data_IF_980119343415
#
_entry.id   IF_980119343415
#
_cell.length_a   1.000
_cell.length_b   1.000
_cell.length_c   1.000
_cell.angle_alpha   90.00
_cell.angle_beta   90.00
_cell.angle_gamma   90.00
#
_symmetry.space_group_name_H-M   'P 1'
#
loop_
_entity.id
_entity.type
_entity.pdbx_description
1 polymer ?
#
# COMPACT_ATOMS: atom_id res chain seq x y z
N UNK A 1 -3.26 2.23 13.48
CA UNK A 1 -4.52 2.60 12.65
C UNK A 1 -5.00 1.13 11.55
N UNK A 2 -4.01 0.76 10.97
CA UNK A 2 -4.35 -0.33 10.32
C UNK A 2 -4.60 -1.53 11.41
N UNK A 3 -3.54 -1.89 12.18
CA UNK A 3 -4.29 -3.13 12.95
C UNK A 3 -5.50 -2.66 13.79
N UNK A 4 -5.38 -1.71 14.80
CA UNK A 4 -7.03 -1.70 14.98
C UNK A 4 -7.94 -1.74 14.23
N UNK A 5 -8.01 -0.76 13.10
CA UNK A 5 -9.17 -0.84 11.99
C UNK A 5 -9.08 -2.93 11.84
N UNK A 6 -8.04 -3.65 11.62
CA UNK A 6 -8.30 -5.09 11.23
C UNK A 6 -8.92 -5.55 12.71
N UNK A 7 -8.66 -5.45 13.33
CA UNK A 7 -8.98 -6.07 14.75
C UNK A 7 -10.22 -6.22 15.44
N UNK A 8 -10.90 -4.96 14.89
CA UNK A 8 -12.11 -4.36 14.90
C UNK A 8 -12.85 -5.12 14.06
N UNK A 9 -12.70 -5.20 13.28
CA UNK A 9 -13.59 -6.10 11.93
C UNK A 9 -12.63 -7.57 11.36
N UNK A 10 -12.19 -8.26 12.72
CA UNK A 10 -11.64 -9.51 12.21
C UNK A 10 -12.59 -10.61 11.45
N UNK A 11 -13.91 -10.50 11.65
CA UNK A 11 -14.62 -11.43 11.28
C UNK A 11 -15.38 -10.77 10.28
N UNK A 12 -15.27 -9.70 9.64
CA UNK A 12 -16.38 -8.73 8.50
C UNK A 12 -15.67 -9.92 7.04
N UNK A 13 -15.99 -9.89 6.15
CA UNK A 13 -15.77 -11.00 4.99
C UNK A 13 -16.28 -9.88 3.75
N UNK A 14 -15.79 -9.91 2.85
CA UNK A 14 -15.31 -9.08 1.70
C UNK A 14 -15.25 -9.68 0.56
N UNK A 15 -16.05 -9.57 -0.78
CA UNK A 15 -15.42 -10.29 -1.96
C UNK A 15 -13.68 -9.97 -1.94
N UNK A 16 -12.61 -10.63 -2.52
CA UNK A 16 -11.74 -10.12 -2.93
C UNK A 16 -12.05 -9.97 -4.60
N UNK A 17 -10.90 -9.20 -4.75
CA UNK A 17 -11.31 -8.72 -6.68
C UNK A 17 -9.71 -9.44 -7.11
N UNK A 18 -9.35 -9.93 -8.14
CA UNK A 18 -8.61 -9.98 -8.93
C UNK A 18 -9.20 -9.45 -10.67
N UNK A 19 -8.05 -8.73 -11.25
CA UNK A 19 -9.15 -7.91 -12.23
C UNK A 19 -10.11 -7.02 -12.02
N UNK A 20 -10.32 -6.13 -11.08
CA UNK A 20 -11.53 -5.42 -10.64
C UNK A 20 -12.63 -6.44 -10.90
N UNK A 21 -12.70 -7.74 -11.18
CA UNK A 21 -13.78 -8.81 -11.08
C UNK A 21 -13.70 -9.73 -9.43
N UNK A 22 -14.73 -9.61 -9.11
CA UNK A 22 -15.03 -10.33 -8.32
C UNK A 22 -14.54 -12.15 -7.80
N UNK A 23 -13.63 -12.54 -6.98
CA UNK A 23 -12.99 -13.55 -6.91
C UNK A 23 -13.39 -14.64 -6.01
N UNK A 24 -12.41 -14.68 -4.66
CA UNK A 24 -12.94 -15.48 -3.76
C UNK A 24 -13.68 -14.48 -2.35
N UNK A 25 -14.51 -14.96 -1.66
CA UNK A 25 -14.37 -14.07 -0.09
C UNK A 25 -13.10 -13.85 0.26
N UNK A 26 -12.78 -12.83 1.04
CA UNK A 26 -11.68 -12.61 1.75
C UNK A 26 -11.99 -11.96 3.56
N UNK A 27 -11.31 -12.11 4.52
CA UNK A 27 -11.40 -11.37 5.63
C UNK A 27 -10.84 -10.13 5.35
N UNK A 28 -11.46 -8.98 6.04
CA UNK A 28 -11.35 -7.85 5.73
C UNK A 28 -9.84 -7.33 6.19
N UNK A 29 -10.03 -8.34 7.43
CA UNK A 29 -8.20 -7.78 8.47
C UNK A 29 -7.19 -8.32 7.98
N UNK A 30 -7.52 -9.71 6.88
CA UNK A 30 -6.58 -10.44 6.13
C UNK A 30 -5.90 -9.11 4.93
N UNK A 31 -7.02 -8.97 4.50
CA UNK A 31 -6.83 -7.35 3.31
C UNK A 31 -5.65 -6.55 4.14
N UNK A 32 -6.65 -5.75 4.81
CA UNK A 32 -5.93 -4.61 5.51
C UNK A 32 -4.57 -5.19 6.24
N UNK A 33 -4.06 -6.06 6.31
CA UNK A 33 -2.72 -6.81 7.31
C UNK A 33 -1.86 -7.11 5.82
N UNK A 34 -2.20 -7.03 4.26
CA UNK A 34 -1.55 -6.84 3.55
C UNK A 34 -0.82 -5.51 3.32
N UNK A 35 -1.61 -4.37 3.67
CA UNK A 35 -1.18 -3.28 3.44
C UNK A 35 0.34 -2.85 4.74
N UNK A 36 -0.47 -3.27 6.08
CA UNK A 36 0.38 -3.29 7.29
C UNK A 36 1.78 -3.90 6.74
N UNK A 37 1.48 -5.24 6.00
CA UNK A 37 2.99 -5.67 5.93
C UNK A 37 3.86 -5.12 4.57
N UNK A 38 3.12 -4.17 3.80
CA UNK A 38 4.17 -3.37 2.71
C UNK A 38 4.68 -2.40 3.96
N UNK A 39 3.80 -1.53 4.58
CA UNK A 39 4.67 -0.40 5.51
C UNK A 39 5.52 -0.85 6.39
N UNK A 40 5.49 -2.37 6.93
CA UNK A 40 6.48 -2.71 7.29
C UNK A 40 7.52 -2.52 6.98
N UNK A 41 7.80 -3.43 5.75
CA UNK A 41 8.79 -3.50 4.96
C UNK A 41 9.72 -1.91 4.70
N UNK A 42 8.39 -0.96 4.37
CA UNK A 42 8.86 0.57 4.54
C UNK A 42 9.73 1.00 5.67
N UNK A 43 8.93 0.42 7.12
CA UNK A 43 10.01 1.04 7.67
C UNK A 43 11.20 0.51 7.95
N UNK A 44 11.38 -1.07 7.26
CA UNK A 44 12.87 -1.65 7.26
C UNK A 44 13.59 -1.01 6.22
N UNK A 45 13.27 -0.40 5.02
CA UNK A 45 14.25 0.42 4.19
C UNK A 45 14.22 1.87 4.86
N UNK A 46 13.55 2.64 5.06
CA UNK A 46 13.68 3.66 6.50
C UNK A 46 15.01 3.59 7.19
N UNK A 47 15.05 2.05 7.68
CA UNK A 47 15.78 2.10 9.15
C UNK A 47 16.87 2.11 8.19
N UNK A 48 17.45 0.95 7.02
CA UNK A 48 18.43 0.98 5.86
C UNK A 48 18.82 2.51 5.38
N UNK A 49 17.99 3.06 5.27
CA UNK A 49 18.53 4.54 5.04
C UNK A 49 19.01 5.22 6.42
N UNK A 50 18.44 5.52 6.96
CA UNK A 50 19.06 5.84 8.73
C UNK A 50 20.59 5.54 8.49
N UNK A 51 20.56 4.64 8.61
CA UNK A 51 22.21 3.26 9.09
C UNK A 51 23.05 3.77 7.75
N UNK A 52 23.08 3.98 6.86
CA UNK A 52 23.28 4.43 5.77
C UNK A 52 24.20 5.70 5.59
N UNK A 53 22.90 6.73 6.34
CA UNK A 53 23.33 8.20 6.29
C UNK A 53 24.23 8.88 7.19
N UNK A 54 24.08 7.83 8.32
CA UNK A 54 25.22 8.11 9.99
C UNK A 54 26.57 8.21 9.83
N UNK A 55 26.76 9.02 8.91
CA UNK A 55 27.90 9.07 8.62
C UNK A 55 28.87 11.08 8.76
N UNK A 56 29.77 11.20 9.21
CA UNK A 56 29.86 12.48 10.29
C UNK A 56 31.05 13.13 8.68
N UNK A 57 30.61 13.73 7.79
CA UNK A 57 31.61 14.53 6.85
C UNK A 57 32.66 15.93 7.65
N UNK A 58 32.61 16.35 8.90
CA UNK A 58 32.89 17.16 8.65
C UNK A 58 34.97 17.40 9.26
N UNK A 59 35.86 18.05 8.62
CA UNK A 59 37.10 17.82 8.17
C UNK A 59 37.16 17.50 6.73
N UNK A 60 36.37 17.03 5.49
CA UNK A 60 36.74 17.20 4.27
C UNK A 60 36.52 18.41 3.50
N UNK A 61 36.82 19.27 4.16
CA UNK A 61 37.33 20.83 3.60
C UNK A 61 36.62 20.80 2.24
N UNK A 62 37.18 21.76 1.40
CA UNK A 62 36.49 21.48 -0.01
C UNK A 62 36.60 20.32 -0.91
N UNK A 63 37.46 19.83 -0.63
CA UNK A 63 37.89 18.46 -0.91
C UNK A 63 38.45 17.54 -0.75
N UNK A 64 40.06 17.93 -0.18
CA UNK A 64 41.26 17.53 0.05
C UNK A 64 41.75 17.23 2.06
N UNK A 65 40.60 17.81 2.50
CA UNK A 65 40.67 17.76 3.99
C UNK A 65 40.83 18.65 4.43
N UNK A 66 41.88 19.03 5.83
CA UNK A 66 42.26 20.33 6.04
C UNK A 66 43.90 20.19 6.81
N UNK A 67 44.80 20.88 6.74
CA UNK A 67 45.74 20.90 7.82
C UNK A 67 45.93 21.37 9.10
N UNK A 68 44.67 21.76 9.38
CA UNK A 68 44.55 21.83 11.24
C UNK A 68 44.34 20.59 11.88
N UNK A 69 44.82 20.33 13.05
CA UNK A 69 45.05 19.07 13.58
C UNK A 69 43.14 18.94 14.32
N UNK A 70 42.46 18.56 13.72
CA UNK A 70 41.00 19.10 14.51
C UNK A 70 40.67 16.89 14.27
N UNK A 71 39.83 16.98 15.57
CA UNK A 71 39.61 15.92 16.08
C UNK A 71 38.06 15.33 15.32
N UNK A 72 38.40 14.73 14.59
CA UNK A 72 37.37 14.46 13.84
C UNK A 72 36.11 13.45 14.65
N UNK A 73 36.67 12.24 15.14
CA UNK A 73 35.88 11.63 16.15
C UNK A 73 35.36 12.09 17.64
N UNK A 74 36.56 13.39 18.36
CA UNK A 74 34.90 13.94 19.06
C UNK A 74 34.52 14.72 18.28
N UNK A 75 34.05 15.35 17.55
CA UNK A 75 32.88 15.60 16.60
C UNK A 75 32.15 14.87 16.58
N UNK A 76 32.08 13.32 15.95
CA UNK A 76 31.60 12.70 15.82
C UNK A 76 30.73 11.52 17.27
N UNK A 77 31.59 11.60 17.81
CA UNK A 77 31.01 11.43 19.49
C UNK A 77 29.95 12.22 19.73
N UNK A 78 29.83 13.65 19.99
CA UNK A 78 29.58 15.10 20.74
C UNK A 78 28.00 14.88 19.52
N UNK A 79 28.37 14.73 18.30
CA UNK A 79 26.88 14.81 17.71
C UNK A 79 26.10 13.47 17.48
N UNK A 80 26.83 12.40 17.80
CA UNK A 80 26.50 11.22 17.93
C UNK A 80 25.93 10.67 16.38
N UNK A 81 27.00 10.71 15.61
CA UNK A 81 27.06 9.79 14.43
C UNK A 81 27.91 8.62 14.62
N UNK A 82 27.44 7.44 14.13
CA UNK A 82 27.61 6.36 14.16
C UNK A 82 29.29 6.28 13.25
N UNK A 83 29.71 6.96 12.15
CA UNK A 83 31.17 6.91 11.50
C UNK A 83 31.80 7.92 11.16
N UNK A 84 32.30 8.20 10.41
CA UNK A 84 33.14 8.70 9.83
C UNK A 84 33.69 8.68 8.30
N UNK A 85 33.39 9.71 7.45
CA UNK A 85 34.05 9.33 6.27
C UNK A 85 35.20 9.26 5.85
N UNK A 86 35.53 8.56 5.20
CA UNK A 86 37.00 7.84 5.03
C UNK A 86 37.72 8.60 3.93
N UNK A 87 36.65 9.08 2.84
CA UNK A 87 37.32 9.84 1.82
C UNK A 87 36.92 11.44 1.50
N UNK A 88 37.87 12.31 1.86
CA UNK A 88 36.88 13.53 2.11
C UNK A 88 36.49 13.93 0.43
N UNK A 89 36.78 13.52 -0.44
CA UNK A 89 36.31 13.87 -2.13
C UNK A 89 35.11 13.24 -2.14
N UNK A 90 35.41 11.70 -1.53
CA UNK A 90 33.40 11.30 -1.22
C UNK A 90 32.43 11.89 -0.26
N UNK A 91 33.19 12.38 0.88
CA UNK A 91 32.35 12.96 2.36
C UNK A 91 31.90 15.02 1.44
N UNK A 92 32.50 15.03 0.23
CA UNK A 92 31.37 16.17 0.01
C UNK A 92 30.99 15.76 -0.82
N UNK A 93 31.27 14.99 -1.94
CA UNK A 93 30.23 14.40 -3.17
C UNK A 93 29.28 13.90 -3.03
N UNK A 94 29.21 13.28 -1.88
CA UNK A 94 27.92 11.82 -1.86
C UNK A 94 26.65 12.85 -1.54
N UNK A 95 25.39 12.13 -1.99
CA UNK A 95 23.83 12.56 -1.85
C UNK A 95 23.29 11.24 -2.09
N UNK A 96 23.75 9.80 -2.19
CA UNK A 96 23.12 8.93 -1.83
C UNK A 96 21.96 8.72 -1.00
N UNK A 97 22.53 9.51 0.14
CA UNK A 97 21.73 9.05 1.66
C UNK A 97 20.21 9.82 0.82
N UNK A 98 19.99 11.13 0.20
CA UNK A 98 19.13 11.89 -0.52
C UNK A 98 18.21 11.21 -1.21
N UNK A 99 19.42 9.95 -2.06
CA UNK A 99 18.48 9.37 -3.01
C UNK A 99 17.83 8.03 -2.75
N UNK A 100 18.43 7.45 -2.15
CA UNK A 100 18.13 6.19 -0.84
C UNK A 100 16.85 6.74 -0.25
N UNK A 101 16.54 7.73 0.20
CA UNK A 101 15.37 8.50 1.08
C UNK A 101 14.19 8.80 -0.06
N UNK A 102 14.82 9.07 -1.24
CA UNK A 102 13.67 9.65 -2.20
C UNK A 102 13.28 8.42 -2.72
N UNK A 103 14.16 7.28 -2.68
CA UNK A 103 13.18 6.12 -3.19
C UNK A 103 12.83 5.40 -2.09
N UNK A 104 13.03 5.00 -0.99
CA UNK A 104 12.17 4.71 0.29
C UNK A 104 10.53 5.38 -0.06
N UNK A 105 10.75 7.02 -0.13
CA UNK A 105 9.32 7.44 0.27
C UNK A 105 8.45 7.50 -1.08
N UNK A 106 9.41 7.16 -2.22
CA UNK A 106 8.59 6.73 -3.76
C UNK A 106 7.75 5.21 -3.36
N UNK A 107 8.06 4.35 -2.90
CA UNK A 107 8.05 3.11 -2.39
C UNK A 107 6.79 3.28 -1.91
N UNK A 108 6.99 4.26 -0.38
CA UNK A 108 5.85 4.21 0.60
C UNK A 108 4.82 4.82 -0.35
N UNK A 109 4.80 5.98 -0.82
CA UNK A 109 3.90 7.21 -1.41
C UNK A 109 3.21 5.96 -2.74
N UNK A 110 3.85 4.96 -2.92
CA UNK A 110 3.28 3.82 -4.17
C UNK A 110 2.33 3.26 -3.40
N UNK A 111 2.26 2.67 -1.82
CA UNK A 111 1.79 1.85 -1.09
C UNK A 111 0.07 2.53 -0.88
N UNK A 112 0.92 4.06 -0.16
CA UNK A 112 -0.17 4.46 0.40
C UNK A 112 -1.08 4.99 -1.45
N UNK A 113 -0.78 5.12 -1.95
CA UNK A 113 -1.54 5.38 -3.34
C UNK A 113 -2.80 4.37 -4.08
N UNK A 114 -1.88 2.77 -3.99
CA UNK A 114 -2.98 1.69 -3.98
C UNK A 114 -4.05 1.67 -2.54
N UNK A 115 -3.74 1.57 -1.35
CA UNK A 115 -4.23 1.83 -0.10
C UNK A 115 -5.53 2.75 -0.95
N UNK A 116 -5.34 4.40 -1.69
CA UNK A 116 -6.35 5.24 -1.50
C UNK A 116 -7.25 4.74 -2.82
N UNK A 117 -6.61 4.06 -3.87
CA UNK A 117 -7.48 3.68 -4.56
C UNK A 117 -8.58 2.94 -4.14
N UNK A 118 -8.29 1.76 -3.13
CA UNK A 118 -9.00 0.90 -2.97
C UNK A 118 -10.39 1.56 -2.05
N UNK A 119 -9.75 2.53 -1.67
CA UNK A 119 -10.27 3.33 -0.25
C UNK A 119 -11.11 4.41 -1.35
N UNK A 120 -11.34 4.83 -2.06
CA UNK A 120 -12.09 5.28 -3.34
C UNK A 120 -12.98 4.48 -3.57
N UNK A 121 -12.81 3.38 -4.07
CA UNK A 121 -13.57 2.26 -4.62
C UNK A 121 -14.52 1.75 -3.73
N UNK A 122 -14.30 1.41 -2.39
CA UNK A 122 -15.06 0.97 -1.39
C UNK A 122 -15.85 1.95 -0.71
N UNK A 123 -15.88 3.35 -1.08
CA UNK A 123 -16.49 4.48 -0.88
C UNK A 123 -17.29 5.02 -2.00
N UNK A 124 -17.21 4.57 -2.86
CA UNK A 124 -18.03 4.85 -4.04
C UNK A 124 -20.07 4.61 -3.66
N UNK A 125 -20.67 4.77 -4.37
CA UNK A 125 -21.91 4.54 -4.39
C UNK A 125 -22.31 2.98 -4.76
N UNK A 126 -21.20 2.25 -5.92
CA UNK A 126 -21.59 1.59 -6.28
C UNK A 126 -21.05 -0.11 -5.23
N UNK A 127 -20.22 0.43 -4.16
CA UNK A 127 -19.27 -0.54 -3.65
C UNK A 127 -20.27 -0.39 -2.20
N UNK A 128 -20.21 0.67 -1.33
CA UNK A 128 -20.97 1.58 -0.43
C UNK A 128 -20.07 0.06 0.62
N UNK A 129 -19.26 0.08 0.59
CA UNK A 129 -18.26 -1.05 1.30
C UNK A 129 -17.64 -0.18 2.69
N UNK A 130 -17.26 1.42 2.78
CA UNK A 130 -17.10 1.84 3.31
C UNK A 130 -17.87 3.19 3.95
N UNK A 131 -17.85 4.00 4.53
CA UNK A 131 -17.99 5.38 4.64
C UNK A 131 -16.99 6.10 5.51
N UNK A 132 -16.04 7.37 4.67
CA UNK A 132 -14.91 8.50 5.08
C UNK A 132 -15.69 8.79 6.05
N UNK A 133 -15.17 9.17 7.25
CA UNK A 133 -15.62 10.61 8.47
C UNK A 133 -15.61 11.70 7.35
N UNK A 134 -16.85 12.71 7.45
CA UNK A 134 -16.89 13.91 7.12
C UNK A 134 -15.82 15.10 7.16
N UNK A 135 -14.90 14.62 8.24
CA UNK A 135 -13.77 15.54 8.19
C UNK A 135 -12.46 15.30 7.55
N UNK A 136 -12.95 14.20 6.50
CA UNK A 136 -12.17 14.11 5.63
C UNK A 136 -12.58 13.68 4.33
N UNK A 137 -13.31 14.01 3.86
CA UNK A 137 -14.41 13.95 2.82
C UNK A 137 -14.72 15.44 2.31
N UNK A 138 -14.60 16.30 1.01
CA UNK A 138 -16.10 17.49 0.85
C UNK A 138 -16.46 17.47 0.36
N UNK A 139 -18.04 17.67 0.65
CA UNK A 139 -19.00 17.75 -0.07
C UNK A 139 -19.07 18.80 -1.68
N UNK A 140 -20.11 18.78 -1.79
CA UNK A 140 -20.63 19.42 -3.29
C UNK A 140 -21.12 20.44 -2.80
N UNK A 141 -20.88 21.84 -3.41
CA UNK A 141 -21.34 23.12 -3.08
C UNK A 141 -23.40 22.76 -3.96
N UNK A 142 -23.19 22.20 -5.37
CA UNK A 142 -24.37 21.77 -5.67
C UNK A 142 -25.50 20.49 -5.71
N UNK A 143 -24.92 19.79 -4.98
CA UNK A 143 -25.23 18.12 -4.72
C UNK A 143 -25.41 17.90 -3.50
N UNK A 144 -26.00 18.26 -2.58
CA UNK A 144 -25.62 17.77 -0.86
C UNK A 144 -25.96 16.51 -0.67
N UNK A 145 -25.71 15.24 -1.22
CA UNK A 145 -25.50 14.02 -0.96
C UNK A 145 -23.91 13.54 -1.23
N UNK A 146 -23.48 14.55 -2.09
CA UNK A 146 -22.17 14.44 -2.66
C UNK A 146 -21.09 14.60 -1.82
N UNK A 147 -20.29 13.29 -1.88
CA UNK A 147 -18.86 13.27 -0.51
C UNK A 147 -17.98 12.72 -1.50
N UNK A 148 -16.82 13.09 -1.38
CA UNK A 148 -15.87 13.13 -2.07
C UNK A 148 -14.33 12.61 -1.60
N UNK A 149 -13.56 11.62 -1.86
CA UNK A 149 -12.67 10.74 -0.66
C UNK A 149 -11.56 11.67 -0.93
N UNK A 150 -11.42 12.92 -0.70
CA UNK A 150 -10.28 14.18 -1.50
C UNK A 150 -8.68 13.75 -0.43
N UNK A 151 -8.80 13.18 0.40
CA UNK A 151 -7.57 12.97 1.11
C UNK A 151 -7.11 11.57 0.73
N UNK A 152 -7.59 10.36 -0.21
CA UNK A 152 -7.43 9.58 -0.83
C UNK A 152 -7.07 10.33 -2.03
N UNK A 153 -7.48 10.65 -2.48
CA UNK A 153 -7.30 11.09 -4.25
C UNK A 153 -6.07 12.32 -4.29
N UNK A 154 -6.03 12.83 -2.76
CA UNK A 154 -4.72 13.90 -2.87
C UNK A 154 -3.19 13.03 -2.58
N UNK A 155 -3.53 12.27 -1.92
CA UNK A 155 -2.44 10.84 -1.09
C UNK A 155 -2.09 10.75 -2.82
N UNK A 156 -2.83 9.65 -3.39
CA UNK A 156 -2.49 9.09 -5.01
C UNK A 156 -1.78 9.97 -5.71
N UNK A 157 -2.39 11.58 -5.69
CA UNK A 157 -1.77 12.30 -6.86
C UNK A 157 -0.59 13.09 -6.17
N UNK A 158 -0.64 13.55 -4.67
CA UNK A 158 1.20 13.51 -4.33
C UNK A 158 2.51 12.73 -4.15
N UNK A 159 1.95 11.50 -5.11
CA UNK A 159 2.86 10.32 -5.28
C UNK A 159 3.76 10.68 -6.24
N UNK A 160 3.10 11.13 -7.34
CA UNK A 160 3.31 11.77 -8.58
C UNK A 160 4.66 12.81 -8.13
N UNK A 161 4.44 14.12 -7.07
CA UNK A 161 5.29 14.06 -6.70
C UNK A 161 6.66 14.07 -6.07
N UNK A 162 6.59 12.84 -5.17
CA UNK A 162 7.23 12.68 -4.61
C UNK A 162 8.80 11.49 -5.89
N UNK A 163 7.68 10.75 -6.57
CA UNK A 163 8.56 10.34 -7.63
C UNK A 163 8.70 11.56 -8.48
N UNK A 164 8.79 12.47 -8.74
CA UNK A 164 8.98 13.40 -9.63
C UNK A 164 10.45 13.86 -9.11
N UNK A 165 10.53 14.19 -7.44
CA UNK A 165 11.72 14.52 -6.61
C UNK A 165 13.12 14.00 -7.00
N UNK A 166 12.38 12.38 -6.72
CA UNK A 166 13.42 11.43 -7.43
C UNK A 166 14.34 11.40 -8.32
N UNK A 167 13.39 11.64 -9.40
CA UNK A 167 13.80 11.49 -11.04
C UNK A 167 14.61 12.78 -10.95
N UNK A 168 14.10 14.16 -10.46
CA UNK A 168 14.92 15.12 -10.50
C UNK A 168 16.38 15.17 -10.09
N UNK A 169 16.42 14.26 -8.64
CA UNK A 169 18.15 13.92 -8.19
C UNK A 169 18.79 13.60 -9.10
N UNK A 170 18.22 12.26 -9.33
CA UNK A 170 18.97 11.11 -9.95
C UNK A 170 19.21 12.07 -11.47
N UNK A 171 18.57 13.19 -11.94
CA UNK A 171 19.28 13.61 -13.22
C UNK A 171 19.55 14.60 -12.59
N UNK A 172 20.13 15.48 -12.08
CA UNK A 172 20.85 16.49 -11.20
C UNK A 172 22.21 15.79 -11.10
N UNK A 173 22.23 14.76 -10.05
CA UNK A 173 23.73 14.07 -9.73
C UNK A 173 24.15 13.52 -10.90
N UNK A 174 23.54 12.65 -12.08
CA UNK A 174 24.58 11.96 -13.67
C UNK A 174 24.95 12.73 -13.94
N UNK A 175 26.23 12.51 -14.32
CA UNK A 175 27.79 13.16 -15.10
C UNK A 175 28.43 14.31 -14.35
N UNK A 176 27.49 14.65 -13.19
CA UNK A 176 28.58 15.50 -12.45
C UNK A 176 29.96 15.18 -12.04
N UNK A 177 31.23 15.56 -11.97
CA UNK A 177 32.31 15.29 -11.76
C UNK A 177 32.09 15.24 -10.35
N UNK A 178 33.43 14.45 -9.66
CA UNK A 178 33.68 14.58 -8.11
C UNK A 178 33.82 15.84 -7.20
N UNK A 179 33.70 15.87 -6.18
CA UNK A 179 33.59 16.85 -5.20
C UNK A 179 32.18 17.47 -5.27
N UNK A 180 31.93 18.99 -5.06
CA UNK A 180 30.99 19.61 -5.88
C UNK A 180 30.78 20.67 -6.48
N UNK A 181 29.51 20.93 -7.25
CA UNK A 181 29.28 21.56 -8.30
C UNK A 181 27.96 22.48 -7.70
N UNK A 182 27.49 23.55 -7.92
CA UNK A 182 25.92 23.88 -8.02
C UNK A 182 25.41 23.57 -8.26
N UNK A 183 25.17 22.58 -9.40
CA UNK A 183 23.93 22.27 -9.52
C UNK A 183 23.61 21.22 -8.11
N UNK A 184 24.33 20.86 -6.83
CA UNK A 184 24.37 20.12 -5.59
C UNK A 184 23.33 21.05 -5.08
N UNK A 185 22.72 22.30 -5.02
CA UNK A 185 21.93 22.69 -4.43
C UNK A 185 20.76 22.68 -5.06
N UNK A 186 19.93 22.10 -5.67
CA UNK A 186 19.19 21.34 -5.81
C UNK A 186 18.63 20.19 -5.18
N UNK A 187 20.05 19.51 -4.21
CA UNK A 187 19.41 18.58 -3.71
C UNK A 187 18.32 18.76 -2.63
N UNK A 188 18.21 20.29 -1.82
CA UNK A 188 17.21 20.34 -0.78
C UNK A 188 15.90 20.40 -0.92
N UNK A 189 15.49 21.25 -1.50
CA UNK A 189 13.81 21.74 -2.11
C UNK A 189 13.29 20.35 -2.25
N UNK A 190 13.28 19.41 -3.35
CA UNK A 190 12.81 18.22 -3.21
C UNK A 190 12.57 17.45 -2.24
N UNK A 191 13.82 17.39 -1.13
CA UNK A 191 13.73 16.62 -0.34
C UNK A 191 13.33 17.09 0.62
N UNK A 192 13.26 17.99 1.18
CA UNK A 192 12.40 18.92 2.45
C UNK A 192 10.68 18.88 1.73
N UNK A 193 10.36 19.27 1.02
CA UNK A 193 9.00 19.10 0.05
C UNK A 193 8.61 17.46 0.56
N UNK A 194 9.78 16.60 0.08
CA UNK A 194 8.94 15.10 -0.03
C UNK A 194 9.32 14.36 1.52
N UNK A 195 9.88 14.91 2.58
CA UNK A 195 9.63 14.94 3.72
C UNK A 195 8.48 15.30 4.40
N UNK A 196 7.91 16.82 4.02
CA UNK A 196 6.85 17.09 4.76
C UNK A 196 5.55 16.36 4.50
N UNK A 197 5.53 16.53 2.65
CA UNK A 197 4.35 15.39 1.85
C UNK A 197 4.62 14.04 3.01
N UNK A 198 5.77 13.31 2.89
CA UNK A 198 5.34 11.77 4.23
C UNK A 198 4.26 12.17 5.01
N UNK A 199 5.17 13.08 5.78
CA UNK A 199 4.82 13.15 7.17
C UNK A 199 3.27 13.97 7.03
N UNK A 200 2.76 14.96 6.82
CA UNK A 200 1.19 14.93 6.38
C UNK A 200 0.22 14.02 5.83
N UNK A 201 0.83 12.89 4.83
CA UNK A 201 0.11 12.32 4.71
C UNK A 201 -0.28 10.82 5.56
N UNK A 202 0.90 10.44 6.07
CA UNK A 202 1.09 9.52 6.99
C UNK A 202 -0.02 10.10 8.55
N UNK A 203 0.34 11.09 8.63
CA UNK A 203 -0.70 11.95 9.95
C UNK A 203 -2.47 12.07 9.37
N UNK A 204 -2.55 12.61 8.30
CA UNK A 204 -4.05 12.25 7.86
C UNK A 204 -4.90 11.00 7.62
N UNK A 205 -3.80 9.96 7.25
CA UNK A 205 -3.88 8.29 6.62
C UNK A 205 -4.51 7.87 8.09
N UNK A 206 -3.64 8.10 9.00
CA UNK A 206 -3.76 7.50 10.57
C UNK A 206 -5.32 8.01 11.26
N UNK A 207 -5.51 9.24 10.80
CA UNK A 207 -6.84 10.12 11.40
C UNK A 207 -7.70 9.46 10.16
N UNK A 208 -8.05 9.26 9.75
CA UNK A 208 -8.73 8.91 8.45
C UNK A 208 -9.62 7.91 8.68
N UNK A 209 -8.52 6.51 8.50
CA UNK A 209 -8.74 5.14 8.91
C UNK A 209 -8.97 4.95 10.23
N UNK A 210 -9.21 5.60 10.86
CA UNK A 210 -9.44 5.69 12.65
C UNK A 210 -11.12 6.21 12.54
N UNK A 211 -11.39 7.09 11.57
CA UNK A 211 -12.75 7.38 11.42
C UNK A 211 -13.91 6.43 10.21
N UNK A 212 -12.96 5.63 10.16
CA UNK A 212 -13.74 5.43 8.82
C UNK A 212 -14.49 4.08 9.38
N UNK A 213 -15.93 3.96 9.07
CA UNK A 213 -16.53 3.13 8.97
C UNK A 213 -16.97 1.84 7.99
N UNK A 214 -16.70 1.00 8.44
CA UNK A 214 -17.31 -0.38 7.71
C UNK A 214 -18.54 -0.96 7.93
N UNK A 215 -19.21 -0.86 6.36
CA UNK A 215 -20.14 -1.60 6.02
C UNK A 215 -20.74 -3.02 5.69
N UNK A 216 -20.34 -3.77 7.11
CA UNK A 216 -20.04 -5.40 6.95
C UNK A 216 -21.56 -6.07 6.39
N UNK A 217 -22.42 -5.57 6.86
CA UNK A 217 -24.03 -6.21 5.99
C UNK A 217 -23.67 -5.89 4.14
N UNK A 218 -23.48 -4.73 3.85
CA UNK A 218 -23.36 -4.09 2.63
C UNK A 218 -21.88 -5.25 2.11
N UNK A 219 -21.45 -5.46 2.14
CA UNK A 219 -19.67 -6.52 1.91
C UNK A 219 -20.37 -7.85 1.97
N UNK A 220 -21.19 -8.21 2.91
CA UNK A 220 -21.95 -9.68 2.81
C UNK A 220 -22.99 -9.88 2.18
N UNK A 221 -23.73 -9.01 1.80
CA UNK A 221 -25.46 -9.10 0.65
C UNK A 221 -24.29 -9.17 -0.34
N UNK A 222 -23.16 -8.40 -1.00
CA UNK A 222 -22.25 -8.68 -2.04
C UNK A 222 -21.97 -10.23 -2.40
N UNK A 223 -21.36 -11.02 -1.34
CA UNK A 223 -20.97 -12.06 -1.51
C UNK A 223 -22.12 -13.11 -1.42
N UNK A 224 -23.15 -12.81 -1.17
CA UNK A 224 -24.48 -13.81 -1.36
C UNK A 224 -24.95 -13.28 -3.08
N UNK A 225 -24.88 -12.66 -3.02
CA UNK A 225 -25.31 -12.55 -4.75
C UNK A 225 -24.28 -12.62 -5.86
N UNK A 226 -23.58 -13.75 -5.23
CA UNK A 226 -22.48 -13.92 -6.55
C UNK A 226 -22.22 -15.70 -6.20
N UNK A 227 -21.15 -15.70 -7.18
CA UNK A 227 -20.32 -17.18 -7.48
C UNK A 227 -19.17 -17.52 -6.56
N UNK A 228 -19.07 -16.26 -6.09
CA UNK A 228 -17.27 -16.80 -5.36
C UNK A 228 -16.68 -17.62 -4.56
N UNK A 229 -17.85 -18.42 -3.78
CA UNK A 229 -18.04 -19.76 -3.30
C UNK A 229 -17.94 -21.22 -4.41
N UNK A 230 -18.11 -20.87 -5.52
CA UNK A 230 -17.63 -21.86 -6.55
C UNK A 230 -16.56 -22.73 -6.52
N UNK A 231 -15.43 -22.04 -5.84
CA UNK A 231 -13.96 -22.57 -5.91
C UNK A 231 -14.05 -23.38 -4.57
N UNK A 232 -14.63 -23.20 -3.76
CA UNK A 232 -14.71 -24.21 -2.11
C UNK A 232 -15.73 -25.69 -2.78
N UNK A 233 -17.04 -25.16 -3.36
CA UNK A 233 -17.59 -26.48 -4.06
C UNK A 233 -16.60 -27.12 -4.93
N UNK A 234 -15.50 -26.71 -5.89
CA UNK A 234 -14.70 -27.61 -6.42
C UNK A 234 -13.76 -28.17 -5.59
N UNK A 235 -13.18 -27.81 -4.34
CA UNK A 235 -12.21 -28.15 -3.68
C UNK A 235 -13.20 -29.15 -2.37
N UNK A 236 -14.22 -29.02 -2.05
CA UNK A 236 -15.45 -30.22 -1.62
C UNK A 236 -15.39 -31.42 -2.41
N UNK A 237 -15.58 -31.37 -3.66
CA UNK A 237 -15.53 -32.42 -5.02
C UNK A 237 -14.03 -33.13 -4.93
N UNK A 238 -13.07 -32.18 -4.83
CA UNK A 238 -11.64 -32.44 -5.23
C UNK A 238 -11.32 -33.65 -3.67
N UNK A 239 -11.52 -32.93 -2.23
CA UNK A 239 -11.79 -33.86 -1.32
C UNK A 239 -12.10 -34.96 -1.28
N UNK A 240 -13.11 -34.95 -2.01
CA UNK A 240 -14.40 -36.79 -2.33
C UNK A 240 -13.74 -37.18 -3.10
N UNK A 241 -12.35 -37.18 -3.80
CA UNK A 241 -11.25 -37.99 -5.08
C UNK A 241 -11.89 -37.58 -6.20
N UNK A 242 -12.59 -36.59 -6.46
CA UNK A 242 -12.93 -36.23 -7.75
C UNK A 242 -11.92 -35.16 -8.44
N UNK A 243 -10.85 -35.98 -9.48
CA UNK A 243 -9.83 -35.06 -10.36
C UNK A 243 -10.49 -33.47 -10.71
N UNK A 244 -9.52 -32.68 -9.98
CA UNK A 244 -9.64 -30.91 -9.75
C UNK A 244 -10.57 -30.73 -11.24
N UNK A 245 -10.42 -30.87 -12.57
CA UNK A 245 -10.10 -30.78 -13.57
C UNK A 245 -11.51 -30.80 -13.65
N UNK A 246 -12.33 -32.29 -13.16
CA UNK A 246 -13.44 -32.74 -13.39
C UNK A 246 -14.82 -32.01 -12.61
N UNK A 247 -14.05 -31.99 -11.19
CA UNK A 247 -14.84 -30.96 -10.14
C UNK A 247 -14.72 -29.43 -10.81
N UNK A 248 -13.95 -28.88 -11.45
CA UNK A 248 -14.20 -27.50 -11.69
C UNK A 248 -15.23 -27.45 -13.19
N UNK A 249 -15.02 -28.68 -13.76
CA UNK A 249 -16.35 -28.68 -15.18
C UNK A 249 -17.30 -29.00 -14.45
N UNK A 250 -17.80 -29.65 -12.96
CA UNK A 250 -19.17 -30.07 -12.51
C UNK A 250 -19.59 -28.85 -12.02
N UNK A 251 -18.61 -28.10 -11.05
CA UNK A 251 -19.00 -26.84 -11.07
C UNK A 251 -19.49 -25.79 -11.67
N UNK A 252 -18.96 -25.78 -12.86
CA UNK A 252 -19.31 -24.90 -14.11
C UNK A 252 -20.12 -24.98 -14.58
N UNK A 253 -20.82 -26.55 -14.35
CA UNK A 253 -22.19 -26.51 -14.38
C UNK A 253 -23.46 -26.34 -13.68
N UNK A 254 -23.15 -26.23 -12.19
CA UNK A 254 -23.92 -26.12 -11.45
C UNK A 254 -24.07 -24.30 -11.24
N UNK A 255 -22.78 -23.50 -11.61
CA UNK A 255 -22.97 -22.24 -11.72
C UNK A 255 -23.98 -22.06 -12.82
N UNK A 256 -23.69 -22.75 -14.34
CA UNK A 256 -24.82 -22.54 -15.18
C UNK A 256 -25.65 -22.67 -15.01
N UNK A 257 -26.54 -23.56 -14.41
CA UNK A 257 -27.39 -24.02 -13.69
C UNK A 257 -28.24 -22.96 -12.92
N UNK A 258 -27.65 -22.38 -11.54
CA UNK A 258 -28.09 -21.17 -11.15
C UNK A 258 -28.63 -19.94 -12.05
N UNK A 259 -27.89 -19.30 -12.58
CA UNK A 259 -27.32 -18.24 -13.59
C UNK A 259 -29.05 -18.60 -14.21
N UNK A 260 -29.19 -19.97 -15.58
CA UNK A 260 -30.59 -20.11 -15.81
C UNK A 260 -31.91 -19.99 -14.79
N UNK A 261 -31.57 -20.36 -13.97
CA UNK A 261 -32.64 -20.26 -12.47
C UNK A 261 -32.79 -18.85 -11.93
N UNK A 262 -31.65 -18.18 -12.18
CA UNK A 262 -31.69 -16.92 -11.48
C UNK A 262 -31.56 -17.35 -9.99
N UNK A 263 -30.84 -18.06 -9.53
CA UNK A 263 -30.76 -18.38 -7.83
C UNK A 263 -29.58 -18.34 -8.22
N UNK A 264 -29.23 -18.13 -6.21
CA UNK A 264 -27.39 -18.68 -6.07
C UNK A 264 -27.15 -20.17 -5.62
N UNK A 265 -25.57 -20.80 -5.59
CA UNK A 265 -24.97 -21.55 -5.38
C UNK A 265 -25.89 -22.33 -4.35
N UNK A 266 -25.87 -21.84 -3.22
CA UNK A 266 -26.05 -22.23 -2.22
C UNK A 266 -28.11 -22.45 -1.76
N UNK A 267 -28.83 -21.93 -3.21
CA UNK A 267 -30.06 -22.17 -3.32
C UNK A 267 -30.28 -23.44 -4.09
N UNK A 268 -29.46 -23.68 -4.83
CA UNK A 268 -29.50 -25.19 -5.49
C UNK A 268 -29.71 -27.12 -4.45
N UNK A 269 -30.95 -27.12 -5.16
CA UNK A 269 -31.40 -28.32 -4.29
C UNK A 269 -30.34 -29.57 -4.58
N UNK A 270 -30.29 -30.29 -3.05
CA UNK A 270 -29.02 -31.46 -3.24
C UNK A 270 -29.59 -32.73 -4.81
N UNK A 271 -30.94 -32.87 -4.55
CA UNK A 271 -31.35 -33.31 -5.80
C UNK A 271 -30.64 -32.57 -6.79
N UNK A 272 -30.88 -31.86 -7.52
CA UNK A 272 -29.78 -30.54 -9.01
C UNK A 272 -28.48 -31.01 -8.59
N UNK A 273 -27.90 -30.96 -7.68
CA UNK A 273 -26.67 -31.50 -7.05
C UNK A 273 -26.16 -32.82 -7.61
N UNK A 274 -26.56 -33.73 -7.13
CA UNK A 274 -26.51 -35.11 -7.16
C UNK A 274 -26.75 -35.55 -8.70
N UNK A 275 -27.56 -35.15 -9.34
CA UNK A 275 -27.73 -34.87 -10.92
C UNK A 275 -26.38 -34.75 -11.89
N UNK A 276 -25.59 -33.58 -10.91
CA UNK A 276 -24.45 -33.56 -11.59
C UNK A 276 -23.03 -34.38 -10.88
N UNK A 277 -22.90 -34.25 -10.09
CA UNK A 277 -22.32 -35.50 -9.80
C UNK A 277 -22.66 -36.32 -7.88
N UNK A 278 -22.69 -37.39 -7.87
CA UNK A 278 -23.07 -38.74 -7.20
C UNK A 278 -22.41 -38.22 -5.70
N UNK A 279 -21.29 -37.22 -5.85
CA UNK A 279 -20.12 -37.05 -4.70
C UNK A 279 -21.01 -36.04 -4.23
N UNK A 280 -22.00 -35.30 -4.25
CA UNK A 280 -22.42 -34.17 -3.40
C UNK A 280 -23.22 -34.98 -2.14
N UNK A 281 -23.14 -34.67 -1.15
CA UNK A 281 -23.93 -35.06 0.18
C UNK A 281 -24.56 -33.41 0.97
N UNK A 282 -25.39 -34.12 2.01
CA UNK A 282 -26.61 -33.05 2.61
C UNK A 282 -25.71 -32.45 4.16
#
# INVERSE_FOLDING_TARGET
>A
SIIEVAEANKEVILPGYTHLQRAQPVLLSHHLLAYFQMLSRDFDRLAGVWQRSDLMPLGAGALAGTTFPIDRQMVANELKFAKIYENSMDAVSDRDYIVEFLSFASILMVHLSRLSEELILWSSTEFSFIELDDAHCTGSSIMPQKKNPDVCELVRGKTGRVVGHLMAMLTTLKGLPMTYNKDMQEDKEGLFDTIDTLKFSLSVYAAMLKGMKVNADRMRQVLDDDFSNATDMADYLVRKGLPFREAHSVVGRAVRLAIETKRNLAELELKELLALCPLFEA
#
